data_IF_915008051532
#
_entry.id   IF_915008051532
#
_cell.length_a   1.000
_cell.length_b   1.000
_cell.length_c   1.000
_cell.angle_alpha   90.00
_cell.angle_beta   90.00
_cell.angle_gamma   90.00
#
_symmetry.space_group_name_H-M   'P 1'
#
loop_
_entity.id
_entity.type
_entity.pdbx_description
1 polymer ?
#
# COMPACT_ATOMS: atom_id res chain seq x y z
N UNK A 1 3.72 11.68 -5.00
CA UNK A 1 4.37 10.78 -3.97
C UNK A 1 3.93 10.25 -2.36
N UNK A 2 3.69 8.72 -2.63
CA UNK A 2 3.18 8.58 -1.50
C UNK A 2 4.58 8.62 -0.08
N UNK A 3 3.80 8.49 0.85
CA UNK A 3 4.74 8.64 2.56
C UNK A 3 4.82 7.44 2.91
N UNK A 4 5.60 6.44 3.33
CA UNK A 4 6.58 5.42 3.21
C UNK A 4 6.28 4.70 4.95
N UNK A 5 5.37 5.42 5.49
CA UNK A 5 5.57 5.19 7.11
C UNK A 5 5.95 4.09 7.79
N UNK A 6 6.13 2.73 6.73
CA UNK A 6 7.17 1.47 7.54
C UNK A 6 8.74 1.60 6.98
N UNK A 7 8.99 2.59 6.90
CA UNK A 7 10.15 3.15 6.84
C UNK A 7 10.70 3.71 8.14
N UNK A 8 9.49 4.31 8.70
CA UNK A 8 9.64 5.70 9.97
C UNK A 8 9.64 4.60 10.56
N UNK A 9 8.25 4.14 10.71
CA UNK A 9 7.41 3.18 12.25
C UNK A 9 7.15 2.44 11.94
N UNK A 10 8.23 0.57 11.21
CA UNK A 10 8.03 -0.57 11.19
C UNK A 10 7.35 -1.39 11.68
N UNK A 11 6.40 -0.89 13.29
CA UNK A 11 5.83 -1.89 14.17
C UNK A 11 4.37 -1.04 13.95
N UNK A 12 3.76 -0.39 13.31
CA UNK A 12 2.61 0.44 13.23
C UNK A 12 2.21 -0.48 12.40
N UNK A 13 1.20 -0.97 12.92
CA UNK A 13 0.02 -1.93 12.27
C UNK A 13 -1.41 -1.70 12.11
N UNK A 14 -1.64 -0.11 11.98
CA UNK A 14 -2.73 0.37 11.36
C UNK A 14 -2.32 1.91 11.25
N UNK A 15 -3.21 2.69 10.14
CA UNK A 15 -3.06 3.54 9.75
C UNK A 15 -4.52 4.10 9.12
N UNK A 16 -4.67 5.60 9.41
CA UNK A 16 -5.76 6.32 8.64
C UNK A 16 -4.45 6.67 7.36
N UNK A 17 -5.22 6.49 6.01
CA UNK A 17 -4.51 7.25 4.66
C UNK A 17 -5.91 7.33 4.03
N UNK A 18 -5.78 8.35 3.04
CA UNK A 18 -6.64 9.31 2.15
C UNK A 18 -6.41 8.71 0.75
N UNK A 19 -7.26 7.80 0.02
CA UNK A 19 -7.37 6.97 -1.16
C UNK A 19 -7.23 8.57 -2.19
N UNK A 20 -6.45 8.71 -2.78
CA UNK A 20 -5.71 9.89 -3.92
C UNK A 20 -6.31 9.12 -5.67
N UNK A 21 -6.32 8.30 -5.80
CA UNK A 21 -6.87 7.60 -6.83
C UNK A 21 -7.20 6.32 -6.81
N UNK A 22 -8.37 5.60 -7.38
CA UNK A 22 -8.79 4.71 -7.87
C UNK A 22 -8.63 4.39 -9.17
N UNK A 23 -8.25 2.73 -9.21
CA UNK A 23 -7.86 2.49 -10.79
C UNK A 23 -9.17 1.10 -11.00
N UNK A 24 -10.01 0.51 -11.96
CA UNK A 24 -9.78 -0.53 -12.22
C UNK A 24 -8.78 -1.96 -13.30
N UNK A 25 -7.78 -2.67 -12.82
CA UNK A 25 -7.34 -3.49 -13.78
C UNK A 25 -7.05 -4.92 -13.40
N UNK A 26 -7.59 -5.69 -14.81
CA UNK A 26 -7.42 -6.96 -14.33
C UNK A 26 -8.35 -7.43 -13.68
N UNK A 27 -9.36 -7.35 -13.30
CA UNK A 27 -10.51 -7.37 -12.47
C UNK A 27 -10.51 -7.15 -10.78
N UNK A 28 -9.58 -6.33 -10.77
CA UNK A 28 -8.64 -5.83 -9.69
C UNK A 28 -8.73 -4.15 -9.45
N UNK A 29 -9.68 -3.98 -8.07
CA UNK A 29 -9.63 -2.65 -7.58
C UNK A 29 -8.23 -2.17 -7.08
N UNK A 30 -7.15 -0.97 -7.64
CA UNK A 30 -6.21 -0.41 -7.25
C UNK A 30 -6.17 0.70 -6.70
N UNK A 31 -5.69 1.14 -5.78
CA UNK A 31 -5.82 2.14 -4.72
C UNK A 31 -4.82 2.99 -4.64
N UNK A 32 -4.31 4.14 -4.70
CA UNK A 32 -3.57 4.86 -4.64
C UNK A 32 -3.68 5.90 -3.35
N UNK A 33 -2.56 5.64 -2.48
CA UNK A 33 -3.09 6.43 -0.91
C UNK A 33 -1.25 7.42 -1.13
N UNK A 34 -1.82 8.86 -0.17
CA UNK A 34 -1.07 9.41 -0.14
C UNK A 34 -0.29 9.04 1.01
N UNK A 35 -0.55 8.11 2.13
CA UNK A 35 0.53 7.20 2.96
C UNK A 35 -0.28 5.67 2.95
N UNK A 36 1.03 5.14 3.64
CA UNK A 36 0.85 4.09 3.47
C UNK A 36 1.81 2.64 4.54
N UNK A 37 1.45 1.69 5.11
CA UNK A 37 2.09 0.90 6.22
C UNK A 37 2.60 0.08 5.03
N UNK A 38 1.94 -0.33 4.61
CA UNK A 38 1.97 -1.83 2.88
C UNK A 38 3.54 -1.76 2.29
N UNK A 39 4.23 -2.37 2.67
CA UNK A 39 5.28 -2.51 2.18
C UNK A 39 5.48 -3.40 0.85
N UNK A 40 5.86 -2.52 -0.68
CA UNK A 40 5.32 -3.20 -1.64
C UNK A 40 6.40 -4.35 -1.79
N UNK A 41 7.03 -4.56 -1.14
CA UNK A 41 8.12 -5.85 -1.42
C UNK A 41 9.66 -5.34 -1.75
N UNK A 42 10.76 -6.33 -1.66
CA UNK A 42 11.51 -5.81 -2.34
C UNK A 42 13.09 -6.31 -1.88
N UNK A 43 14.20 -6.21 -2.36
CA UNK A 43 15.58 -6.64 -1.71
C UNK A 43 15.05 -8.89 -1.42
N UNK A 44 14.26 -9.40 -2.37
CA UNK A 44 14.09 -10.56 -1.59
C UNK A 44 12.85 -10.98 -0.66
N UNK A 45 12.37 -9.73 0.06
CA UNK A 45 11.18 -9.50 0.74
C UNK A 45 9.84 -9.52 -0.15
N UNK A 46 8.93 -10.03 0.62
CA UNK A 46 7.37 -10.43 -0.37
C UNK A 46 7.17 -9.03 0.07
N UNK A 47 5.79 -8.53 -0.57
CA UNK A 47 4.81 -7.71 -0.53
C UNK A 47 4.01 -7.98 0.91
N UNK A 48 3.76 -6.97 1.49
CA UNK A 48 3.00 -7.26 2.75
C UNK A 48 1.36 -7.14 2.65
N UNK A 49 0.67 -7.64 3.59
CA UNK A 49 -0.69 -8.25 3.42
C UNK A 49 -1.28 -7.63 4.58
N UNK A 50 -2.71 -7.41 4.31
CA UNK A 50 -3.41 -6.78 5.36
C UNK A 50 -5.20 -7.08 4.83
N UNK A 51 -5.39 -5.39 5.24
CA UNK A 51 -6.51 -4.73 5.04
C UNK A 51 -6.82 -3.28 4.85
N UNK A 52 -7.38 -2.97 3.85
CA UNK A 52 -7.93 -1.76 3.62
C UNK A 52 -9.65 -1.62 3.84
N UNK A 53 -10.13 -0.68 5.38
CA UNK A 53 -11.45 -1.14 5.24
C UNK A 53 -11.84 -2.43 5.08
N UNK A 54 -11.87 -3.06 6.21
CA UNK A 54 -12.43 -4.38 5.86
C UNK A 54 -11.91 -5.34 4.82
N UNK A 55 -11.31 -5.12 3.50
CA UNK A 55 -11.47 -5.48 2.18
C UNK A 55 -9.93 -5.95 2.53
N UNK A 56 -9.65 -7.22 1.68
CA UNK A 56 -8.08 -7.67 1.73
C UNK A 56 -7.44 -6.93 0.94
N UNK A 57 -5.73 -6.72 1.31
CA UNK A 57 -5.07 -5.93 0.66
C UNK A 57 -4.12 -7.29 -0.73
N UNK A 58 -4.17 -7.54 -2.04
CA UNK A 58 -4.04 -8.84 -2.74
C UNK A 58 -2.62 -8.45 -3.19
N UNK A 59 -2.49 -7.36 -3.46
CA UNK A 59 -0.96 -7.29 -3.98
C UNK A 59 -0.69 -5.71 -3.78
N UNK A 60 0.61 -5.18 -3.46
CA UNK A 60 1.00 -3.76 -3.15
C UNK A 60 2.42 -3.78 -4.46
N UNK A 61 2.65 -2.35 -5.00
CA UNK A 61 3.18 -2.42 -5.85
C UNK A 61 3.74 -0.66 -6.00
N UNK A 62 5.23 -0.67 -6.03
CA UNK A 62 5.22 0.77 -5.84
C UNK A 62 6.05 1.36 -7.98
N UNK A 63 5.05 2.24 -8.35
CA UNK A 63 5.67 2.93 -9.31
C UNK A 63 5.86 4.36 -9.24
N UNK A 64 7.02 4.80 -9.56
CA UNK A 64 7.65 6.20 -9.40
C UNK A 64 7.49 6.83 -8.40
N UNK A 65 7.54 6.50 -6.92
CA UNK A 65 7.45 6.89 -5.88
C UNK A 65 5.89 6.85 -5.42
N UNK A 66 4.73 6.43 -5.65
CA UNK A 66 3.14 5.77 -5.73
C UNK A 66 3.26 4.56 -5.42
N UNK A 67 2.52 4.22 -4.02
CA UNK A 67 2.18 2.65 -3.92
C UNK A 67 0.47 2.88 -3.80
#
# INVERSE_FOLDING_TARGET
MTEKVFYQNPYTKKLMATVTEVREKEGYLWLLTDQTIFYPGGGGQLPDRGKIDGQSVLDVKEKNGKI
#
